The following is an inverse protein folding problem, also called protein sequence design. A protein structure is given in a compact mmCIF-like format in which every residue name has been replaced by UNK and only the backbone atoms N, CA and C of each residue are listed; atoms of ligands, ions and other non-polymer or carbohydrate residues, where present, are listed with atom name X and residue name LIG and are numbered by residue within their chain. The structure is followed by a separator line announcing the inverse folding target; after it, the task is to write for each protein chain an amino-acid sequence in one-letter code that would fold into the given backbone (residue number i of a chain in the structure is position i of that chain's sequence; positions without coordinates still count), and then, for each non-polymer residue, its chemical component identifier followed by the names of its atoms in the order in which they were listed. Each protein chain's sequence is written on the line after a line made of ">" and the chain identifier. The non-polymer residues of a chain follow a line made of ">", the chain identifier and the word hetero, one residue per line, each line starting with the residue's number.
data_IF_140218528456
#
_entry.id   IF_140218528456
#
_cell.length_a   1.000
_cell.length_b   1.000
_cell.length_c   1.000
_cell.angle_alpha   90.00
_cell.angle_beta   90.00
_cell.angle_gamma   90.00
#
_symmetry.space_group_name_H-M   'P 1'
#
loop_
_entity.id
_entity.type
_entity.pdbx_description
1 polymer ?
#
# COMPACT_ATOMS: atom_id res chain seq x y z
N UNK A 1 -11.78 15.45 25.03
CA UNK A 1 -11.64 14.57 24.96
C UNK A 1 -9.66 15.17 24.16
N UNK A 2 -8.49 14.27 24.19
CA UNK A 2 -7.77 14.50 23.24
C UNK A 2 -7.90 13.45 22.17
N UNK A 3 -7.21 14.94 21.71
CA UNK A 3 -7.47 14.73 20.05
C UNK A 3 -6.30 13.22 19.31
N UNK A 4 -6.93 12.75 18.75
CA UNK A 4 -6.52 11.59 17.63
C UNK A 4 -5.17 12.17 16.88
N UNK A 5 -3.90 12.57 17.02
CA UNK A 5 -2.90 12.88 16.34
C UNK A 5 -2.07 12.12 15.34
N UNK A 6 -2.47 12.59 14.23
CA UNK A 6 -2.10 11.85 12.77
C UNK A 6 -1.09 12.91 12.34
N UNK A 7 -0.42 11.66 11.06
CA UNK A 7 0.67 12.61 10.60
C UNK A 7 0.37 11.90 8.70
N UNK A 8 0.47 12.75 7.90
CA UNK A 8 -0.30 12.26 6.77
C UNK A 8 1.40 12.17 5.80
N UNK A 9 1.32 11.06 4.81
CA UNK A 9 3.06 10.95 4.29
C UNK A 9 2.73 10.63 3.11
N UNK A 10 2.87 10.81 2.01
CA UNK A 10 2.55 10.58 0.36
C UNK A 10 3.86 11.54 -0.05
N UNK A 11 4.06 11.32 -1.51
CA UNK A 11 5.12 12.19 -2.15
C UNK A 11 3.79 13.26 -3.13
N UNK A 12 3.12 12.75 -3.05
CA UNK A 12 1.61 13.69 -4.03
C UNK A 12 1.22 14.83 -2.76
N UNK A 13 2.03 16.00 -2.80
CA UNK A 13 1.55 17.08 -2.64
C UNK A 13 -0.15 17.50 -1.98
N UNK A 14 -0.79 17.42 -3.48
CA UNK A 14 -2.25 17.52 -3.64
C UNK A 14 -3.11 16.47 -2.44
N UNK A 15 -2.20 15.35 -2.89
CA UNK A 15 -3.47 14.24 -1.96
C UNK A 15 -2.96 14.65 -0.48
N UNK A 16 -2.44 14.88 0.15
CA UNK A 16 -1.74 15.38 1.55
C UNK A 16 -2.39 16.48 1.88
N UNK A 17 -2.98 17.59 0.95
CA UNK A 17 -3.37 18.77 1.07
C UNK A 17 -5.19 18.54 1.18
N UNK A 18 -5.77 17.34 0.16
CA UNK A 18 -7.05 17.02 0.01
C UNK A 18 -7.48 16.38 1.39
N UNK A 19 -7.06 15.45 1.84
CA UNK A 19 -7.22 14.32 3.08
C UNK A 19 -7.01 15.49 4.63
N UNK A 20 -5.85 16.57 4.65
CA UNK A 20 -6.16 17.75 5.49
C UNK A 20 -7.29 18.36 5.65
N UNK A 21 -7.59 18.48 4.59
CA UNK A 21 -9.10 19.27 4.09
C UNK A 21 -10.22 18.55 4.93
N UNK A 22 -10.37 17.42 4.09
CA UNK A 22 -11.57 16.66 4.62
C UNK A 22 -11.11 16.66 6.19
N UNK A 23 -10.61 17.12 7.15
CA UNK A 23 -10.51 16.13 8.46
C UNK A 23 -10.52 17.65 9.20
N UNK A 24 -10.33 19.00 8.32
CA UNK A 24 -9.98 20.29 9.05
C UNK A 24 -11.23 20.70 9.78
N UNK A 25 -11.99 20.12 9.87
CA UNK A 25 -12.84 21.00 10.61
C UNK A 25 -13.69 19.54 12.05
N UNK A 26 -13.02 18.46 11.75
CA UNK A 26 -13.09 17.36 12.68
C UNK A 26 -12.28 17.78 14.33
N UNK A 27 -13.49 17.46 15.34
CA UNK A 27 -12.91 18.39 16.86
C UNK A 27 -12.01 16.92 17.24
N UNK A 28 -12.29 15.59 16.79
CA UNK A 28 -11.65 14.68 17.32
C UNK A 28 -10.13 14.14 16.98
N UNK A 29 -9.72 14.79 15.58
CA UNK A 29 -8.37 14.29 15.13
C UNK A 29 -8.00 15.78 14.63
N UNK A 30 -6.45 15.73 14.76
CA UNK A 30 -5.66 16.95 14.49
C UNK A 30 -4.21 16.27 13.78
N UNK A 31 -3.94 16.80 12.45
CA UNK A 31 -2.87 16.70 11.69
C UNK A 31 -2.17 17.29 12.15
N UNK A 32 -0.57 16.39 13.13
CA UNK A 32 0.29 17.06 13.59
C UNK A 32 1.43 17.54 12.31
N UNK A 33 1.24 17.10 11.18
CA UNK A 33 2.04 17.08 10.31
C UNK A 33 2.11 16.05 9.02
N UNK A 34 2.72 16.73 8.07
CA UNK A 34 2.63 16.01 6.60
C UNK A 34 4.31 15.80 6.62
N UNK A 35 4.91 14.72 5.43
CA UNK A 35 5.74 14.12 5.20
C UNK A 35 6.01 14.16 3.68
N UNK A 36 7.08 14.44 2.81
CA UNK A 36 6.76 13.90 1.52
C UNK A 36 8.26 12.51 1.40
N UNK A 37 8.40 11.89 2.12
CA UNK A 37 9.64 10.96 1.84
C UNK A 37 9.37 11.03 3.86
N UNK A 38 10.51 9.33 3.50
CA UNK A 38 10.45 8.98 5.40
C UNK A 38 11.32 9.73 6.20
N UNK A 39 12.46 10.71 5.73
CA UNK A 39 13.42 11.44 6.70
C UNK A 39 12.51 12.65 7.24
N UNK A 40 11.56 13.15 6.61
CA UNK A 40 10.42 14.16 6.83
C UNK A 40 9.46 13.22 8.44
N UNK A 41 9.35 12.54 8.16
CA UNK A 41 8.01 11.16 8.43
C UNK A 41 9.22 11.28 9.98
N UNK A 42 10.07 10.40 10.31
CA UNK A 42 10.31 10.29 11.06
C UNK A 42 11.18 11.66 11.87
N UNK A 43 11.54 12.52 11.43
CA UNK A 43 11.38 13.82 12.22
C UNK A 43 10.45 14.25 12.98
N UNK A 44 8.96 13.96 12.37
CA UNK A 44 7.64 14.60 13.25
C UNK A 44 7.53 13.56 13.88
N UNK A 45 7.70 12.27 13.83
CA UNK A 45 7.91 11.51 14.90
C UNK A 45 8.37 11.21 16.48
N UNK A 46 9.53 12.02 15.93
CA UNK A 46 10.95 12.25 17.15
C UNK A 46 10.11 13.20 18.12
N UNK A 47 9.69 14.49 17.35
CA UNK A 47 9.37 15.94 17.88
C UNK A 47 7.63 15.62 18.19
N UNK A 48 7.03 14.65 17.98
CA UNK A 48 5.49 15.29 18.12
C UNK A 48 5.18 13.83 18.97
N UNK A 49 3.80 13.85 19.88
CA UNK A 49 2.67 12.91 19.66
C UNK A 49 2.35 12.36 19.02
N UNK A 50 1.88 10.85 18.15
CA UNK A 50 1.36 10.91 16.94
C UNK A 50 0.81 9.25 17.34
N UNK A 51 -0.29 9.31 17.24
CA UNK A 51 -1.31 7.93 17.07
C UNK A 51 -1.08 7.65 16.00
N UNK A 52 -1.40 7.77 15.14
CA UNK A 52 -2.38 7.23 14.08
C UNK A 52 -1.05 7.61 12.27
N UNK A 53 -0.17 7.31 11.63
CA UNK A 53 0.59 7.56 10.27
C UNK A 53 -0.19 7.09 9.22
N UNK A 54 -0.78 8.18 8.03
CA UNK A 54 -1.65 7.40 7.06
C UNK A 54 -0.40 7.69 6.05
N UNK A 55 -0.15 6.30 5.49
CA UNK A 55 1.15 6.35 4.86
C UNK A 55 1.10 5.40 3.63
N UNK A 56 1.46 6.44 2.30
CA UNK A 56 1.39 6.16 0.84
C UNK A 56 1.96 4.49 0.88
N UNK A 57 1.67 3.66 0.05
CA UNK A 57 2.07 2.29 -0.36
C UNK A 57 3.46 3.02 -1.21
N UNK A 58 3.20 3.50 -2.31
CA UNK A 58 3.89 3.61 -3.32
C UNK A 58 5.39 4.94 -3.03
N UNK A 59 5.79 5.02 -1.72
CA UNK A 59 6.96 6.28 -1.99
C UNK A 59 8.04 5.94 -2.68
N UNK A 60 8.72 7.10 -2.99
CA UNK A 60 9.67 6.76 -4.02
C UNK A 60 10.91 5.45 -3.74
N UNK A 61 11.28 6.47 -2.13
CA UNK A 61 12.78 5.37 -1.87
C UNK A 61 12.47 5.98 -0.06
N UNK A 62 13.05 4.94 1.03
CA UNK A 62 12.18 3.95 0.73
C UNK A 62 10.47 3.26 0.40
N UNK A 63 10.12 2.44 0.33
CA UNK A 63 8.44 1.64 0.22
C UNK A 63 8.18 2.09 0.89
N UNK A 64 6.55 1.97 1.33
CA UNK A 64 5.34 2.58 2.56
C UNK A 64 5.55 1.23 3.83
N UNK A 65 5.59 -0.22 3.10
CA UNK A 65 6.05 -0.95 3.47
C UNK A 65 7.28 -1.37 4.10
N UNK A 66 8.45 -1.11 4.11
CA UNK A 66 9.47 -0.56 4.63
C UNK A 66 9.90 0.06 5.56
N UNK A 67 8.96 1.32 5.73
CA UNK A 67 8.69 2.64 6.46
C UNK A 67 7.30 1.88 7.05
N UNK A 68 6.57 1.38 7.25
CA UNK A 68 5.53 0.84 8.03
C UNK A 68 6.55 -0.20 9.06
N UNK A 69 7.67 -0.92 8.94
CA UNK A 69 8.04 -2.02 9.24
C UNK A 69 8.45 -1.27 10.03
N UNK A 70 9.90 -0.09 9.76
CA UNK A 70 10.64 0.32 10.53
C UNK A 70 9.74 1.26 11.76
N UNK A 71 9.01 2.13 10.65
CA UNK A 71 7.70 2.43 12.30
C UNK A 71 7.11 1.25 13.59
N UNK A 72 6.78 0.19 13.27
CA UNK A 72 6.38 -0.56 14.39
C UNK A 72 7.59 -0.89 14.95
N UNK A 73 8.78 -1.06 14.89
CA UNK A 73 9.83 -1.45 15.51
C UNK A 73 10.51 -0.29 16.07
N UNK A 74 10.59 1.15 15.34
CA UNK A 74 10.97 1.76 16.66
C UNK A 74 9.60 2.95 17.58
N UNK A 75 8.48 3.23 16.82
CA UNK A 75 7.59 3.61 17.60
C UNK A 75 6.72 2.43 17.97
N UNK A 76 6.54 1.67 18.59
CA UNK A 76 5.30 0.50 19.18
C UNK A 76 4.11 0.95 19.34
N UNK A 77 4.11 1.84 19.36
CA UNK A 77 2.50 2.95 19.93
C UNK A 77 1.93 3.20 18.79
N UNK A 78 2.51 3.32 17.76
CA UNK A 78 1.96 4.32 16.29
C UNK A 78 1.67 3.42 15.41
N UNK A 79 0.16 3.64 15.24
CA UNK A 79 -0.52 2.61 14.33
C UNK A 79 -0.81 3.55 13.19
N UNK A 80 -0.49 2.12 12.08
CA UNK A 80 -0.30 2.82 10.56
C UNK A 80 -1.02 2.12 9.78
N UNK A 81 -2.30 3.12 8.97
CA UNK A 81 -3.02 3.57 8.04
C UNK A 81 -2.39 3.36 6.57
N UNK A 82 -1.86 2.05 6.05
CA UNK A 82 -1.50 2.10 4.16
C UNK A 82 -2.83 2.72 3.71
N UNK A 83 -2.61 3.74 2.63
CA UNK A 83 -2.81 4.48 1.90
C UNK A 83 -2.55 3.84 0.51
N UNK A 84 -3.53 3.71 -0.65
CA UNK A 84 -3.25 3.32 -1.84
C UNK A 84 -4.53 3.94 -3.09
N UNK A 85 -3.63 3.62 -4.33
CA UNK A 85 -4.98 4.48 -5.26
C UNK A 85 -4.82 3.09 -6.02
N UNK A 86 -4.51 1.86 -5.57
CA UNK A 86 -4.53 0.70 -6.11
C UNK A 86 -5.54 -0.20 -5.07
N UNK A 87 -6.83 -1.51 -5.56
CA UNK A 87 -6.70 -2.34 -4.97
C UNK A 87 -6.71 -3.56 -4.73
N UNK A 88 -5.38 -3.67 -5.35
CA UNK A 88 -4.95 -5.39 -5.67
C UNK A 88 -4.48 -5.85 -4.50
N UNK A 89 -5.36 -6.97 -4.36
CA UNK A 89 -5.50 -8.24 -3.08
C UNK A 89 -3.78 -8.38 -2.34
N UNK A 90 -2.72 -8.58 -3.35
CA UNK A 90 -1.57 -8.81 -2.86
C UNK A 90 -0.95 -7.40 -1.69
N UNK A 91 -1.47 -6.38 -2.53
CA UNK A 91 -0.86 -5.55 -1.45
C UNK A 91 -1.54 -4.84 -0.19
N UNK A 92 -2.75 -5.00 -0.42
CA UNK A 92 -3.51 -5.62 1.08
C UNK A 92 -2.96 -6.73 1.81
N UNK A 93 -2.84 -7.73 1.76
CA UNK A 93 -1.92 -8.93 2.37
C UNK A 93 -1.29 -9.03 2.96
N UNK A 94 -0.24 -8.21 2.06
CA UNK A 94 1.52 -7.89 2.47
C UNK A 94 1.39 -6.34 3.57
N UNK A 95 0.42 -5.80 3.46
CA UNK A 95 0.09 -4.64 4.31
C UNK A 95 -0.14 -5.12 5.62
N UNK A 96 -1.17 -6.01 5.38
CA UNK A 96 -1.72 -6.47 7.22
C UNK A 96 -0.33 -7.48 7.68
N UNK A 97 0.04 -8.49 6.46
CA UNK A 97 1.12 -9.02 6.78
C UNK A 97 2.24 -8.76 7.65
N UNK A 98 2.52 -6.96 7.18
CA UNK A 98 3.93 -6.57 8.00
C UNK A 98 3.51 -5.61 8.80
N UNK A 99 1.91 -5.66 9.20
CA UNK A 99 1.23 -5.23 10.68
C UNK A 99 0.61 -3.73 10.48
N UNK A 100 0.26 -3.47 9.51
CA UNK A 100 -0.87 -2.57 8.92
C UNK A 100 -1.72 -2.50 10.08
N UNK A 101 -2.36 -1.39 10.44
CA UNK A 101 -4.08 -1.55 10.95
C UNK A 101 -5.17 -1.34 10.40
N UNK A 102 -4.62 -0.49 8.97
CA UNK A 102 -5.49 -0.33 8.27
C UNK A 102 -5.21 0.16 6.93
N UNK A 103 -6.18 0.03 5.95
CA UNK A 103 -6.17 0.30 4.40
C UNK A 103 -6.75 0.55 3.97
N UNK A 104 -6.63 1.71 3.18
CA UNK A 104 -7.69 2.80 2.70
C UNK A 104 -7.15 2.83 1.02
N UNK A 105 -8.26 3.21 0.56
CA UNK A 105 -7.83 3.82 -1.05
C UNK A 105 -7.83 5.31 -0.78
N UNK A 106 -6.96 5.93 -2.01
CA UNK A 106 -6.75 7.24 -2.24
C UNK A 106 -8.17 7.59 -2.62
N UNK A 107 -9.12 7.26 -3.07
CA UNK A 107 -10.68 7.76 -3.53
C UNK A 107 -11.62 7.80 -2.01
N UNK A 108 -11.13 7.43 -1.04
CA UNK A 108 -12.02 7.23 0.04
C UNK A 108 -12.86 8.55 0.45
N UNK A 109 -13.91 8.61 0.98
CA UNK A 109 -15.14 9.66 0.89
C UNK A 109 -14.52 10.25 2.78
N UNK A 110 -14.85 11.47 2.96
CA UNK A 110 -14.33 11.88 4.16
C UNK A 110 -15.04 10.92 5.59
N UNK A 111 -16.08 10.72 5.32
CA UNK A 111 -16.88 9.78 6.54
C UNK A 111 -16.08 8.19 7.04
N UNK A 112 -15.91 8.20 5.78
CA UNK A 112 -15.05 6.56 5.94
C UNK A 112 -13.86 6.95 6.25
N UNK A 113 -13.20 7.77 6.16
CA UNK A 113 -11.56 8.05 6.60
C UNK A 113 -11.61 8.78 8.06
N UNK A 114 -13.03 9.12 8.46
CA UNK A 114 -12.74 9.70 9.96
C UNK A 114 -12.75 7.99 11.15
N UNK A 115 -14.16 7.24 10.29
CA UNK A 115 -14.39 6.04 10.93
C UNK A 115 -13.39 5.13 10.67
N UNK A 116 -12.35 4.86 10.14
CA UNK A 116 -11.35 4.38 9.70
C UNK A 116 -10.20 4.67 10.72
N UNK A 117 -10.12 5.62 11.08
CA UNK A 117 -9.09 6.43 12.11
C UNK A 117 -9.62 6.34 13.36
N UNK A 118 -10.55 6.38 13.72
CA UNK A 118 -11.26 6.24 15.03
C UNK A 118 -11.33 4.50 15.58
N UNK A 119 -11.79 3.44 14.43
CA UNK A 119 -11.75 2.49 14.67
C UNK A 119 -9.87 1.92 14.58
N UNK A 120 -8.72 2.42 14.12
CA UNK A 120 -7.66 1.84 14.13
C UNK A 120 -7.17 2.84 15.67
N UNK A 121 -7.75 3.97 15.98
CA UNK A 121 -7.46 4.60 17.37
C UNK A 121 -7.59 3.66 18.95
N UNK A 122 -9.25 2.80 18.32
CA UNK A 122 -9.07 2.05 19.06
C UNK A 122 -8.24 0.51 19.40
N UNK A 123 -7.55 0.53 18.20
CA UNK A 123 -6.82 -1.11 17.88
C UNK A 123 -7.73 -1.84 17.27
N UNK A 124 -8.74 -1.51 16.67
CA UNK A 124 -9.74 -2.19 15.54
C UNK A 124 -9.10 -2.38 14.18
N UNK A 125 -8.90 -3.48 13.51
CA UNK A 125 -7.86 -3.66 11.77
C UNK A 125 -9.48 -2.68 11.15
N UNK A 126 -9.17 -1.97 9.89
CA UNK A 126 -9.97 -1.48 9.25
C UNK A 126 -9.67 -1.45 7.87
N UNK A 127 -10.30 -1.83 6.51
CA UNK A 127 -10.52 -2.14 5.19
C UNK A 127 -11.11 -1.23 4.84
N UNK A 128 -10.93 -0.26 3.47
CA UNK A 128 -11.58 0.71 3.24
C UNK A 128 -13.38 -0.22 2.68
N UNK A 129 -14.05 -0.42 2.39
CA UNK A 129 -15.35 -1.27 1.85
C UNK A 129 -15.58 -1.18 0.62
N UNK A 130 -15.07 -0.79 -0.06
CA UNK A 130 -14.85 -0.80 -1.50
C UNK A 130 -14.16 -1.77 -1.58
N UNK A 131 -12.83 -2.14 -0.47
CA UNK A 131 -12.01 -3.34 -1.27
C UNK A 131 -12.50 -4.49 -0.34
N UNK A 132 -13.42 -4.35 0.78
CA UNK A 132 -14.17 -6.03 1.23
C UNK A 132 -15.05 -6.24 0.31
N UNK A 133 -15.45 -5.69 -0.19
CA UNK A 133 -16.74 -5.68 -1.85
C UNK A 133 -15.71 -7.07 -2.66
N UNK A 134 -14.69 -6.30 -2.80
CA UNK A 134 -13.82 -6.69 -4.15
C UNK A 134 -13.26 -7.76 -3.85
N UNK A 135 -12.37 -7.78 -2.46
CA UNK A 135 -12.03 -8.98 -1.94
C UNK A 135 -13.03 -10.60 -1.60
N UNK A 136 -14.26 -10.07 -0.77
CA UNK A 136 -15.69 -10.65 -1.03
C UNK A 136 -16.05 -11.48 -2.11
N UNK A 137 -16.21 -10.40 -3.04
CA UNK A 137 -17.08 -10.66 -4.12
C UNK A 137 -15.98 -11.75 -5.60
N UNK A 138 -14.29 -11.21 -5.69
CA UNK A 138 -13.23 -12.55 -5.86
C UNK A 138 -13.18 -13.52 -5.15
N UNK A 139 -13.54 -13.95 -4.24
CA UNK A 139 -13.51 -14.98 -3.40
C UNK A 139 -14.65 -15.81 -3.43
N UNK A 140 -16.12 -15.69 -4.04
CA UNK A 140 -16.92 -16.01 -4.11
C UNK A 140 -16.69 -16.23 -5.86
N UNK A 141 -16.37 -15.43 -6.31
CA UNK A 141 -16.33 -15.76 -8.21
C UNK A 141 -15.11 -17.04 -8.21
N UNK A 142 -14.18 -17.16 -7.49
CA UNK A 142 -13.42 -18.00 -7.20
C UNK A 142 -13.85 -19.83 -6.52
N UNK A 143 -15.32 -19.72 -5.56
CA UNK A 143 -15.56 -20.13 -5.06
C UNK A 143 -16.40 -21.00 -5.93
N UNK A 144 -17.17 -20.49 -6.77
CA UNK A 144 -17.92 -20.73 -7.87
C UNK A 144 -17.22 -21.54 -9.38
N UNK A 145 -16.40 -21.02 -9.36
CA UNK A 145 -15.60 -21.30 -10.70
C UNK A 145 -14.88 -22.58 -10.66
N UNK A 146 -14.72 -22.98 -9.58
CA UNK A 146 -13.92 -24.20 -8.87
C UNK A 146 -12.37 -24.05 -9.31
N UNK A 147 -11.97 -22.37 -9.39
CA UNK A 147 -10.29 -22.01 -9.94
C UNK A 147 -10.09 -21.84 -8.05
N UNK A 148 -9.46 -23.47 -7.70
CA UNK A 148 -8.21 -23.54 -6.30
C UNK A 148 -6.91 -22.78 -6.72
N UNK A 149 -6.58 -22.16 -7.95
CA UNK A 149 -5.24 -22.32 -8.44
C UNK A 149 -4.68 -20.56 -8.78
N UNK A 150 -6.37 -19.79 -9.31
CA UNK A 150 -6.22 -18.45 -9.42
C UNK A 150 -5.97 -17.56 -8.18
N UNK A 151 -6.16 -17.44 -6.77
CA UNK A 151 -6.34 -17.07 -5.80
C UNK A 151 -4.42 -17.28 -5.32
N UNK A 152 -4.14 -18.49 -5.21
CA UNK A 152 -2.80 -18.79 -4.55
C UNK A 152 -1.45 -18.08 -5.64
N UNK A 153 -1.99 -18.10 -6.88
CA UNK A 153 -0.78 -17.42 -7.73
C UNK A 153 -0.46 -15.70 -7.55
N UNK A 154 -1.46 -15.17 -7.25
CA UNK A 154 -1.51 -13.78 -6.55
C UNK A 154 -1.23 -13.60 -5.57
N UNK A 155 -1.53 -14.26 -4.57
CA UNK A 155 -0.69 -14.19 -3.15
C UNK A 155 0.26 -15.06 -2.84
N UNK A 156 1.16 -15.30 -4.02
CA UNK A 156 2.46 -16.08 -4.04
C UNK A 156 3.36 -14.78 -4.30
N UNK A 157 2.89 -13.81 -4.85
CA UNK A 157 3.70 -12.73 -4.87
C UNK A 157 4.21 -11.49 -4.13
N UNK A 158 5.12 -11.27 -4.11
CA UNK A 158 5.69 -10.37 -2.93
C UNK A 158 5.76 -8.90 -3.65
N UNK A 159 5.24 -8.09 -2.46
CA UNK A 159 4.99 -6.65 -2.94
C UNK A 159 6.38 -6.09 -3.60
N UNK A 160 7.63 -6.46 -3.41
CA UNK A 160 8.83 -5.95 -4.50
C UNK A 160 8.47 -6.64 -5.61
N UNK A 161 7.76 -7.78 -5.63
CA UNK A 161 7.50 -8.73 -7.09
C UNK A 161 6.68 -7.72 -7.58
N UNK A 162 5.43 -7.26 -6.77
CA UNK A 162 4.42 -6.48 -8.10
C UNK A 162 4.79 -5.09 -8.69
N UNK A 163 5.90 -4.63 -7.33
CA UNK A 163 6.58 -3.31 -8.20
C UNK A 163 7.29 -3.42 -8.87
N UNK A 164 8.20 -4.21 -9.25
CA UNK A 164 8.83 -5.24 -10.63
C UNK A 164 7.78 -5.18 -11.73
N UNK A 165 6.49 -6.17 -11.66
CA UNK A 165 5.70 -6.31 -12.55
C UNK A 165 5.45 -4.91 -12.82
N UNK A 166 4.59 -3.77 -11.94
CA UNK A 166 4.02 -2.48 -12.96
C UNK A 166 5.22 -1.72 -13.61
N UNK A 167 6.46 -1.63 -13.18
CA UNK A 167 7.62 -0.75 -13.82
C UNK A 167 7.79 -1.51 -15.16
N UNK A 168 7.82 -3.16 -15.07
CA UNK A 168 8.13 -3.99 -16.09
C UNK A 168 6.87 -3.54 -16.81
N UNK A 169 5.70 -3.16 -16.92
CA UNK A 169 4.46 -3.24 -17.56
C UNK A 169 4.24 -1.49 -17.93
N UNK A 170 5.09 -0.96 -17.35
CA UNK A 170 4.87 0.81 -17.72
C UNK A 170 6.16 0.85 -18.88
N UNK A 171 7.16 0.03 -19.02
CA UNK A 171 8.01 -0.29 -20.29
C UNK A 171 9.49 0.08 -19.79
N UNK A 172 9.74 0.19 -18.29
CA UNK A 172 10.94 0.12 -17.82
C UNK A 172 11.85 -0.50 -18.21
N UNK A 173 12.89 -0.09 -18.38
CA UNK A 173 14.13 -1.19 -19.18
C UNK A 173 14.53 -1.84 -17.39
N UNK A 174 14.97 -2.96 -17.43
CA UNK A 174 15.96 -3.65 -16.50
C UNK A 174 16.83 -2.55 -15.32
N UNK A 175 17.69 -1.53 -16.11
CA UNK A 175 18.37 -0.59 -15.38
C UNK A 175 17.65 0.45 -14.95
N UNK A 176 16.49 1.19 -15.56
CA UNK A 176 15.79 1.88 -14.85
C UNK A 176 14.53 1.29 -13.30
N UNK A 177 14.05 0.08 -13.60
CA UNK A 177 13.67 -0.54 -12.64
C UNK A 177 14.54 -0.51 -12.18
N UNK A 178 15.68 -1.04 -11.56
CA UNK A 178 16.62 -1.53 -10.74
C UNK A 178 17.20 0.64 -10.22
N UNK A 179 16.97 1.47 -11.08
CA UNK A 179 17.61 2.96 -10.31
C UNK A 179 16.20 3.10 -9.46
N UNK A 180 15.23 2.87 -10.03
CA UNK A 180 14.28 3.48 -9.29
C UNK A 180 13.99 2.21 -7.55
N UNK A 181 14.46 0.85 -8.22
CA UNK A 181 13.80 -0.11 -6.92
C UNK A 181 15.51 -0.29 -5.95
N UNK A 182 16.57 0.99 -6.05
CA UNK A 182 17.79 0.89 -5.38
C UNK A 182 18.36 -0.43 -5.03
N UNK A 183 18.49 -1.38 -6.55
CA UNK A 183 18.70 -2.64 -6.62
C UNK A 183 19.83 -2.90 -7.86
N UNK A 184 20.36 -4.36 -8.03
CA UNK A 184 21.19 -4.09 -9.31
C UNK A 184 20.36 -4.52 -10.28
N UNK A 185 20.74 -4.10 -11.53
CA UNK A 185 20.18 -5.02 -12.44
C UNK A 185 19.83 -6.34 -12.60
N UNK A 186 20.94 -7.40 -12.44
CA UNK A 186 20.81 -8.87 -11.70
C UNK A 186 19.83 -9.21 -10.95
N UNK A 187 19.35 -8.08 -9.94
CA UNK A 187 18.59 -8.72 -8.96
C UNK A 187 17.19 -8.40 -9.19
N UNK A 188 16.72 -7.37 -10.54
CA UNK A 188 15.49 -7.17 -11.06
C UNK A 188 15.40 -8.80 -11.77
N UNK A 189 16.19 -8.95 -12.66
CA UNK A 189 16.27 -10.28 -13.26
C UNK A 189 15.91 -11.45 -12.69
N UNK A 190 16.35 -11.23 -11.26
CA UNK A 190 16.60 -12.62 -10.84
C UNK A 190 14.84 -12.40 -10.16
N UNK A 191 14.54 -11.18 -9.48
CA UNK A 191 13.03 -11.26 -9.21
C UNK A 191 11.99 -11.71 -10.55
N UNK A 192 12.14 -10.98 -11.82
CA UNK A 192 11.54 -11.35 -12.63
C UNK A 192 11.45 -12.64 -13.26
N UNK A 193 12.52 -13.42 -13.17
CA UNK A 193 12.68 -14.66 -13.30
C UNK A 193 11.48 -15.59 -12.37
N UNK A 194 11.90 -15.22 -11.24
CA UNK A 194 11.00 -15.90 -10.15
C UNK A 194 9.34 -15.36 -9.66
N UNK A 195 8.98 -14.26 -10.48
CA UNK A 195 7.78 -13.93 -10.68
C UNK A 195 7.32 -15.14 -12.38
N UNK A 196 8.10 -14.96 -13.02
CA UNK A 196 7.85 -15.82 -14.12
C UNK A 196 7.76 -17.29 -13.64
N UNK A 197 9.02 -17.80 -12.86
CA UNK A 197 8.00 -19.46 -12.32
C UNK A 197 6.76 -19.31 -11.08
N UNK A 198 7.01 -18.47 -10.64
CA UNK A 198 5.64 -18.69 -9.60
C UNK A 198 4.05 -18.16 -10.53
N UNK A 199 4.55 -17.71 -11.31
CA UNK A 199 2.85 -17.13 -12.09
C UNK A 199 2.76 -18.31 -13.09
N UNK A 200 4.01 -19.08 -13.85
CA UNK A 200 4.13 -20.24 -14.63
C UNK A 200 3.99 -19.77 -16.12
N UNK A 201 4.23 -18.55 -16.22
CA UNK A 201 4.56 -17.84 -17.42
C UNK A 201 5.77 -18.04 -17.81
N UNK A 202 5.61 -17.92 -19.29
CA UNK A 202 7.10 -17.93 -20.09
C UNK A 202 7.69 -17.02 -20.49
N UNK A 203 7.62 -16.02 -20.75
CA UNK A 203 8.20 -14.83 -20.67
C UNK A 203 7.40 -13.13 -20.63
N UNK A 204 8.21 -11.72 -20.35
CA UNK A 204 7.31 -10.66 -20.29
C UNK A 204 6.38 -10.53 -20.54
N UNK A 205 6.17 -10.46 -22.45
CA UNK A 205 4.59 -10.57 -22.84
C UNK A 205 3.46 -11.31 -22.14
N UNK A 206 3.68 -12.17 -21.30
CA UNK A 206 2.94 -13.66 -21.15
C UNK A 206 2.47 -12.74 -19.58
N UNK A 207 3.54 -12.20 -19.08
CA UNK A 207 3.56 -11.57 -17.64
C UNK A 207 2.64 -10.05 -17.67
N UNK A 208 2.91 -9.21 -19.00
CA UNK A 208 1.91 -8.55 -19.26
C UNK A 208 0.60 -8.66 -19.29
N UNK A 209 0.04 -9.82 -20.41
CA UNK A 209 -1.27 -9.62 -20.51
C UNK A 209 -1.41 -10.21 -19.38
N UNK A 210 -0.85 -10.72 -18.23
CA UNK A 210 -1.45 -11.44 -17.09
C UNK A 210 -1.81 -9.98 -16.06
N UNK A 211 -0.89 -9.04 -16.27
CA UNK A 211 -0.47 -7.88 -15.38
C UNK A 211 -2.19 -7.17 -15.93
N UNK A 212 -2.34 -6.99 -17.32
CA UNK A 212 -3.38 -6.36 -17.62
C UNK A 212 -4.85 -7.30 -17.00
N UNK A 213 -5.05 -8.59 -17.60
CA UNK A 213 -5.76 -9.43 -17.28
C UNK A 213 -6.31 -9.33 -16.09
N UNK A 214 -5.50 -9.18 -14.95
CA UNK A 214 -5.81 -9.12 -13.20
C UNK A 214 -5.65 -7.32 -12.56
N UNK A 215 -5.92 -6.43 -14.00
CA UNK A 215 -5.89 -5.50 -12.96
C UNK A 215 -4.89 -4.97 -12.26
N UNK A 216 -3.25 -5.32 -12.62
CA UNK A 216 -2.26 -4.59 -12.11
C UNK A 216 -2.03 -3.77 -12.71
N UNK A 217 -2.04 -3.30 -13.94
CA UNK A 217 -1.99 -1.84 -14.59
C UNK A 217 -3.39 -1.51 -15.24
N UNK A 218 -3.61 -0.36 -15.64
CA UNK A 218 -4.63 0.13 -16.80
C UNK A 218 -3.63 0.45 -17.51
N UNK A 219 -3.99 0.25 -18.95
CA UNK A 219 -3.05 0.82 -20.59
C UNK A 219 -3.96 2.13 -20.97
#
# INVERSE_FOLDING_TARGET
>A
MEKIKIVLVDDHKIIMEGIASLLQNEESIEVVGKALDSDELFKLLENNTVHIVLLDIFLPKPIGIEILKTILKQYGKVKVIMLSGNDEEVLISGAFQAGASGYLTKSIEKAELIEAIHSVNLGEQYVSRSLEKSLTGNFIKRARNGDKYAGAKLTGLTIRESEIIRFLCEGLSYKEVASQLVISTRTVEAHKNNILEKLELKNTIELVKFAVKNKMIEL
#
